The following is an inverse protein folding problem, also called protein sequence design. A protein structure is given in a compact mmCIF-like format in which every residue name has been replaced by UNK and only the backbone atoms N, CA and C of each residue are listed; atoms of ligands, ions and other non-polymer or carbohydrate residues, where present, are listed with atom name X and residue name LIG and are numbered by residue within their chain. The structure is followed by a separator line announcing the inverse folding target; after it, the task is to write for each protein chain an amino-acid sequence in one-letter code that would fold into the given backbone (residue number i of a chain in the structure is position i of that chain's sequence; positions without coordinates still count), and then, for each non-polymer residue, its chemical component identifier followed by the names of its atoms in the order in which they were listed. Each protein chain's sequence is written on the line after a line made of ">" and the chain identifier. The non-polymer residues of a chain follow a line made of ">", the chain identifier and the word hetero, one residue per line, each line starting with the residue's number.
data_IF_807204393472
#
_entry.id   IF_807204393472
#
_cell.length_a   1.000
_cell.length_b   1.000
_cell.length_c   1.000
_cell.angle_alpha   90.00
_cell.angle_beta   90.00
_cell.angle_gamma   90.00
#
_symmetry.space_group_name_H-M   'P 1'
#
loop_
_entity.id
_entity.type
_entity.pdbx_description
1 polymer ?
#
# COMPACT_ATOMS: atom_id res chain seq x y z
N UNK A 1 12.17 -5.98 -16.92
CA UNK A 1 12.75 -4.92 -15.27
C UNK A 1 13.13 -5.56 -14.61
N UNK A 2 12.76 -6.96 -13.84
CA UNK A 2 13.25 -7.70 -13.56
C UNK A 2 14.72 -8.02 -13.50
N UNK A 3 14.82 -8.25 -15.26
CA UNK A 3 16.63 -8.84 -15.63
C UNK A 3 17.17 -7.55 -15.67
N UNK A 4 16.64 -6.57 -16.00
CA UNK A 4 17.63 -4.84 -15.43
C UNK A 4 18.10 -5.09 -14.42
N UNK A 5 17.13 -5.22 -13.21
CA UNK A 5 17.66 -5.64 -11.96
C UNK A 5 18.98 -6.12 -11.77
N UNK A 6 18.97 -7.26 -12.44
CA UNK A 6 19.74 -9.01 -11.99
C UNK A 6 21.16 -8.20 -12.51
N UNK A 7 20.97 -7.66 -13.97
CA UNK A 7 22.53 -7.41 -14.87
C UNK A 7 23.10 -5.92 -14.32
N UNK A 8 22.06 -5.29 -13.22
CA UNK A 8 22.73 -4.12 -12.54
C UNK A 8 23.39 -4.14 -11.41
N UNK A 9 23.08 -5.59 -10.96
CA UNK A 9 23.49 -6.24 -10.10
C UNK A 9 22.77 -5.75 -8.63
N UNK A 10 21.90 -5.44 -8.44
CA UNK A 10 21.17 -4.79 -7.68
C UNK A 10 20.25 -5.74 -6.62
N UNK A 11 20.15 -7.21 -7.49
CA UNK A 11 19.28 -8.18 -6.90
C UNK A 11 20.11 -9.30 -6.49
N UNK A 12 19.76 -10.04 -4.76
CA UNK A 12 20.57 -10.98 -4.60
C UNK A 12 19.19 -12.26 -4.10
N UNK A 13 19.71 -13.72 -3.96
CA UNK A 13 18.63 -14.81 -3.54
C UNK A 13 18.43 -14.75 -2.31
N UNK A 14 18.02 -14.99 -1.35
CA UNK A 14 17.59 -14.81 0.01
C UNK A 14 16.23 -15.97 -0.28
N UNK A 15 17.02 -17.31 0.98
CA UNK A 15 16.46 -18.07 1.43
C UNK A 15 15.97 -18.00 2.68
N UNK A 16 15.45 -17.50 3.19
CA UNK A 16 15.11 -17.57 4.90
C UNK A 16 13.41 -17.67 4.51
N UNK A 17 12.81 -18.50 5.08
CA UNK A 17 12.02 -18.93 5.37
C UNK A 17 10.62 -17.52 6.35
N UNK A 18 9.53 -17.93 6.11
CA UNK A 18 8.58 -17.03 7.22
C UNK A 18 9.08 -16.95 8.45
N UNK A 19 8.82 -18.24 8.59
CA UNK A 19 9.04 -18.42 9.92
C UNK A 19 10.67 -17.86 11.14
N UNK A 20 11.58 -18.06 10.02
CA UNK A 20 12.93 -17.61 10.28
C UNK A 20 12.64 -15.75 10.71
N UNK A 21 11.75 -15.14 9.71
CA UNK A 21 11.68 -13.69 9.48
C UNK A 21 10.65 -13.13 10.73
N UNK A 22 10.04 -14.11 11.42
CA UNK A 22 8.99 -13.91 12.19
C UNK A 22 10.14 -14.25 13.50
N UNK A 23 11.34 -15.08 13.75
CA UNK A 23 11.72 -15.36 15.00
C UNK A 23 12.75 -14.35 15.18
N UNK A 24 13.00 -13.02 14.37
CA UNK A 24 13.46 -12.25 14.70
C UNK A 24 12.87 -11.11 15.17
N UNK A 25 13.32 -10.84 16.29
CA UNK A 25 12.60 -8.83 16.68
C UNK A 25 12.46 -8.32 16.05
N UNK A 26 12.22 -8.59 15.13
CA UNK A 26 12.05 -6.88 14.20
C UNK A 26 11.28 -6.39 13.96
N UNK A 27 11.15 -4.71 14.17
CA UNK A 27 10.28 -4.12 14.09
C UNK A 27 9.11 -4.15 13.27
N UNK A 28 8.02 -4.14 13.31
CA UNK A 28 6.90 -3.91 12.10
C UNK A 28 6.59 -3.01 11.29
N UNK A 29 6.12 -2.76 10.59
CA UNK A 29 5.76 -1.98 10.02
C UNK A 29 4.03 -2.12 9.81
N UNK A 30 3.69 -0.18 9.64
CA UNK A 30 2.17 -0.35 10.01
C UNK A 30 1.24 -1.16 9.28
N UNK A 31 1.62 -1.55 7.94
CA UNK A 31 1.02 -2.82 7.31
C UNK A 31 1.91 -3.97 7.91
N UNK A 32 1.83 -4.52 8.89
CA UNK A 32 2.11 -6.10 9.17
C UNK A 32 3.85 -6.54 8.71
N UNK A 33 4.40 -6.10 7.72
CA UNK A 33 5.45 -6.31 7.24
C UNK A 33 6.88 -6.25 8.02
N UNK A 34 7.89 -7.78 8.02
CA UNK A 34 8.98 -7.22 8.79
C UNK A 34 9.80 -6.53 8.56
N UNK A 35 10.69 -6.06 8.97
CA UNK A 35 12.04 -5.44 8.19
C UNK A 35 12.68 -6.57 8.19
N UNK A 36 13.12 -6.12 6.75
CA UNK A 36 14.20 -7.39 6.65
C UNK A 36 15.77 -7.48 7.28
N UNK A 37 16.40 -8.53 8.04
CA UNK A 37 17.47 -8.09 8.55
C UNK A 37 18.94 -8.35 7.83
N UNK A 38 18.58 -8.57 6.43
CA UNK A 38 19.76 -8.31 5.66
C UNK A 38 20.42 -9.75 5.79
N UNK A 39 19.84 -10.92 6.31
CA UNK A 39 20.31 -12.53 6.38
C UNK A 39 21.01 -12.32 5.31
N UNK A 40 20.32 -12.99 4.26
CA UNK A 40 21.49 -13.21 3.28
C UNK A 40 21.89 -12.49 1.93
N UNK A 41 22.25 -11.42 2.26
CA UNK A 41 22.62 -10.26 1.65
C UNK A 41 23.81 -10.40 1.07
N UNK A 42 24.79 -10.88 2.02
CA UNK A 42 26.46 -11.00 1.59
C UNK A 42 26.96 -12.60 1.85
N UNK A 43 25.41 -13.16 1.73
CA UNK A 43 26.05 -14.91 1.35
C UNK A 43 26.67 -15.03 0.17
N UNK A 44 28.20 -15.89 0.04
CA UNK A 44 29.08 -16.38 -0.49
C UNK A 44 28.52 -17.02 -1.72
N UNK A 45 29.49 -17.23 -2.73
CA UNK A 45 28.91 -18.69 -3.70
C UNK A 45 28.95 -19.75 -2.90
N UNK A 46 29.87 -20.62 -2.17
CA UNK A 46 29.67 -21.24 -1.44
C UNK A 46 28.06 -21.84 -0.23
N UNK A 47 28.45 -20.95 0.58
CA UNK A 47 27.10 -20.79 1.34
C UNK A 47 25.51 -20.63 0.52
N UNK A 48 25.47 -20.23 -0.66
CA UNK A 48 24.34 -20.11 -1.48
C UNK A 48 24.42 -21.53 -2.44
N UNK A 49 25.54 -22.37 -2.37
CA UNK A 49 25.74 -23.92 -3.12
C UNK A 49 25.14 -24.72 -1.79
N UNK A 50 25.24 -24.37 -0.74
CA UNK A 50 25.04 -25.09 0.24
C UNK A 50 23.16 -25.09 0.20
N UNK A 51 21.92 -23.98 0.15
CA UNK A 51 21.21 -23.52 0.37
C UNK A 51 19.73 -24.77 -0.73
N UNK A 52 19.19 -25.75 0.07
CA UNK A 52 18.65 -26.87 -0.37
C UNK A 52 17.05 -26.04 -0.80
N UNK A 53 16.66 -25.28 -1.26
CA UNK A 53 15.57 -24.19 -1.54
C UNK A 53 15.90 -23.43 -2.58
N UNK A 54 14.71 -23.01 -3.55
CA UNK A 54 14.21 -22.03 -4.81
C UNK A 54 14.53 -20.88 -3.71
N UNK A 55 15.10 -19.32 -4.26
CA UNK A 55 15.39 -18.43 -3.35
C UNK A 55 14.21 -17.75 -3.98
N UNK A 56 13.98 -16.75 -2.81
CA UNK A 56 12.85 -15.55 -3.14
C UNK A 56 14.26 -14.26 -3.51
N UNK A 57 13.53 -13.72 -4.56
CA UNK A 57 14.43 -12.26 -5.22
C UNK A 57 14.38 -11.15 -4.40
N UNK A 58 15.44 -10.67 -3.80
CA UNK A 58 15.62 -9.35 -3.48
C UNK A 58 16.08 -7.83 -3.68
N UNK A 59 15.56 -6.82 -3.43
CA UNK A 59 16.46 -5.43 -4.56
C UNK A 59 17.47 -5.11 -2.69
N UNK A 60 18.43 -4.98 -3.40
CA UNK A 60 19.18 -4.25 -2.55
C UNK A 60 18.61 -2.23 -2.14
N UNK A 61 17.75 -2.33 -0.88
CA UNK A 61 18.24 -0.72 -0.78
C UNK A 61 19.06 0.27 0.00
N UNK A 62 19.10 1.41 -0.48
CA UNK A 62 20.24 2.13 -0.31
C UNK A 62 19.92 2.80 1.46
N UNK A 63 20.62 2.93 2.51
CA UNK A 63 20.23 3.77 3.56
C UNK A 63 20.75 5.33 2.93
N UNK A 64 18.98 5.92 2.67
CA UNK A 64 18.80 7.11 2.74
C UNK A 64 17.34 7.25 3.04
N UNK A 65 16.99 8.63 3.00
CA UNK A 65 15.54 8.96 3.04
C UNK A 65 15.17 9.51 2.06
N UNK A 66 13.48 9.12 1.85
CA UNK A 66 12.86 9.43 1.03
C UNK A 66 11.45 9.94 1.92
N UNK A 67 11.20 11.58 1.24
CA UNK A 67 10.55 12.27 1.29
C UNK A 67 9.24 11.66 0.47
N UNK A 68 8.00 11.48 1.26
CA UNK A 68 6.65 11.24 0.69
C UNK A 68 5.92 12.61 0.87
N UNK A 69 5.66 13.20 -0.18
CA UNK A 69 4.32 14.53 -0.38
C UNK A 69 2.86 13.85 -0.37
N UNK A 70 2.40 13.57 0.68
CA UNK A 70 0.94 12.89 0.26
C UNK A 70 -0.43 13.90 0.14
N UNK A 71 -1.32 13.84 -0.54
CA UNK A 71 -2.22 15.01 -0.54
C UNK A 71 -3.31 14.36 0.20
N UNK A 72 -3.11 13.49 1.01
CA UNK A 72 -4.17 13.47 2.24
C UNK A 72 -3.68 13.30 3.51
N UNK A 73 -2.51 12.89 3.41
CA UNK A 73 -1.53 12.38 5.18
C UNK A 73 -0.52 13.38 5.40
N UNK A 74 -0.32 14.17 3.96
CA UNK A 74 0.70 15.04 4.16
C UNK A 74 2.08 14.60 4.09
N UNK A 75 3.51 15.38 4.76
CA UNK A 75 4.53 15.06 4.28
C UNK A 75 4.93 13.98 5.35
N UNK A 76 5.37 12.60 4.85
CA UNK A 76 6.42 11.90 6.19
C UNK A 76 7.60 11.31 5.29
N UNK A 77 8.56 10.89 6.11
CA UNK A 77 10.01 10.87 5.89
C UNK A 77 10.14 9.28 6.05
N UNK A 78 10.92 8.36 5.00
CA UNK A 78 10.87 6.95 5.63
C UNK A 78 12.27 6.64 4.71
N UNK A 79 13.49 5.61 5.71
CA UNK A 79 14.55 5.33 5.59
C UNK A 79 13.92 3.73 5.38
N UNK A 80 14.26 3.42 3.63
CA UNK A 80 13.89 1.93 3.51
C UNK A 80 14.59 1.34 4.33
N UNK A 81 15.83 1.20 4.16
CA UNK A 81 17.40 0.41 4.97
C UNK A 81 16.47 -0.23 6.30
N UNK A 82 16.02 1.13 6.95
CA UNK A 82 15.65 0.56 8.48
C UNK A 82 14.22 0.56 8.81
N UNK A 83 13.42 1.33 8.12
CA UNK A 83 12.12 0.56 7.62
C UNK A 83 11.77 -0.37 7.39
N UNK A 84 11.95 -0.64 6.51
CA UNK A 84 11.81 -2.13 5.21
C UNK A 84 12.67 -3.23 5.35
N UNK A 85 14.01 -2.73 5.23
CA UNK A 85 14.87 -3.76 4.93
C UNK A 85 15.01 -3.72 3.37
N UNK A 86 15.85 -4.51 2.74
CA UNK A 86 15.87 -5.17 1.40
C UNK A 86 14.66 -5.71 0.79
N UNK A 87 13.92 -5.36 0.15
CA UNK A 87 12.61 -5.69 -0.29
C UNK A 87 12.54 -7.22 -1.61
N UNK A 88 11.65 -8.13 -1.49
CA UNK A 88 11.21 -8.95 -2.15
C UNK A 88 10.51 -8.14 -3.50
N UNK A 89 11.26 -8.93 -4.79
CA UNK A 89 10.61 -8.09 -5.88
C UNK A 89 9.93 -9.52 -6.61
N UNK A 90 10.60 -10.79 -6.35
CA UNK A 90 10.58 -12.04 -6.60
C UNK A 90 10.13 -13.34 -5.95
N UNK A 91 9.37 -13.95 -5.72
CA UNK A 91 9.03 -15.15 -4.75
C UNK A 91 9.77 -15.86 -5.61
N UNK A 92 9.80 -17.60 -4.12
CA UNK A 92 10.63 -18.67 -4.33
C UNK A 92 9.96 -19.24 -5.34
N UNK A 93 8.44 -19.03 -5.54
CA UNK A 93 7.39 -19.82 -6.72
C UNK A 93 7.63 -18.87 -8.50
N UNK A 94 8.40 -18.15 -8.21
CA UNK A 94 8.84 -17.44 -9.45
C UNK A 94 7.86 -16.11 -9.45
N UNK A 95 7.09 -15.93 -8.62
CA UNK A 95 5.66 -14.79 -8.97
C UNK A 95 6.39 -13.36 -8.48
N UNK A 96 6.32 -12.87 -9.46
CA UNK A 96 6.40 -11.13 -8.80
C UNK A 96 5.51 -10.79 -8.05
N UNK A 97 5.99 -9.75 -6.83
CA UNK A 97 5.18 -9.35 -5.91
C UNK A 97 4.89 -7.75 -6.06
N UNK A 98 3.52 -7.51 -5.30
CA UNK A 98 2.76 -6.50 -5.77
C UNK A 98 4.16 -5.17 -5.95
N UNK A 99 4.57 -5.05 -5.09
CA UNK A 99 5.43 -3.49 -5.42
C UNK A 99 6.10 -3.77 -6.60
N UNK A 100 6.71 -4.60 -7.07
CA UNK A 100 7.20 -4.45 -8.57
C UNK A 100 6.53 -4.74 -9.54
N UNK A 101 4.94 -5.41 -9.34
CA UNK A 101 4.19 -5.50 -10.57
C UNK A 101 3.81 -4.30 -10.52
N UNK A 102 3.09 -3.29 -9.28
CA UNK A 102 2.30 -2.47 -9.53
C UNK A 102 3.19 -0.54 -10.37
N UNK A 103 4.32 -1.13 -9.56
CA UNK A 103 5.49 0.12 -10.11
C UNK A 103 5.81 0.11 -11.44
N UNK A 104 5.88 -1.05 -12.34
CA UNK A 104 5.83 -1.32 -13.78
C UNK A 104 4.78 -0.80 -14.13
N UNK A 105 3.89 -1.58 -14.15
CA UNK A 105 2.47 -1.09 -14.68
C UNK A 105 1.96 -0.01 -14.56
N UNK A 106 2.13 0.62 -13.41
CA UNK A 106 1.66 2.35 -13.51
C UNK A 106 2.61 3.44 -14.57
N UNK A 107 4.00 2.95 -14.31
CA UNK A 107 5.31 3.74 -14.81
C UNK A 107 4.75 3.62 -16.51
N UNK A 108 4.37 2.05 -16.91
CA UNK A 108 4.32 1.88 -18.31
C UNK A 108 2.64 2.78 -18.54
N UNK A 109 1.48 2.52 -18.07
CA UNK A 109 1.16 3.37 -18.66
C UNK A 109 1.05 4.34 -17.99
N UNK A 110 1.42 5.14 -17.89
CA UNK A 110 2.27 6.78 -17.67
C UNK A 110 0.92 7.35 -16.25
N UNK A 111 0.51 6.43 -15.40
CA UNK A 111 0.00 7.01 -14.53
C UNK A 111 0.42 8.18 -13.64
N UNK A 112 -0.30 8.92 -13.62
CA UNK A 112 0.37 10.23 -12.72
C UNK A 112 -0.16 10.86 -11.17
N UNK A 113 -1.31 10.48 -11.17
CA UNK A 113 -1.73 10.13 -9.37
C UNK A 113 -2.58 9.02 -9.02
N UNK A 114 -1.90 8.58 -7.75
CA UNK A 114 -2.30 7.50 -7.78
C UNK A 114 -3.20 7.41 -5.80
N UNK A 115 -4.37 7.16 -5.97
CA UNK A 115 -5.16 7.41 -4.85
C UNK A 115 -5.74 5.88 -4.34
N UNK A 116 -5.81 5.94 -3.21
CA UNK A 116 -5.59 4.37 -2.47
C UNK A 116 -5.44 4.31 -0.99
N UNK A 117 -6.06 3.31 -0.49
CA UNK A 117 -6.15 3.37 1.17
C UNK A 117 -4.91 3.79 2.24
N UNK A 118 -5.05 4.37 3.21
CA UNK A 118 -3.77 4.82 4.01
C UNK A 118 -2.91 3.38 4.29
N UNK A 119 -3.43 2.54 4.19
CA UNK A 119 -3.05 1.44 5.01
C UNK A 119 -1.23 0.96 3.78
N UNK A 120 -1.93 1.48 2.63
CA UNK A 120 -0.70 1.57 1.64
C UNK A 120 0.28 2.58 1.52
N UNK A 121 0.53 3.32 2.72
CA UNK A 121 1.11 4.30 2.53
C UNK A 121 2.57 4.14 3.13
N UNK A 122 2.77 3.43 3.73
CA UNK A 122 4.79 2.87 3.23
C UNK A 122 4.92 2.25 2.28
N UNK A 123 4.20 1.85 1.17
CA UNK A 123 4.35 1.28 -0.26
C UNK A 123 4.84 2.28 -0.76
N UNK A 124 4.37 3.71 -0.90
CA UNK A 124 4.95 4.70 -1.49
C UNK A 124 6.39 4.78 -2.08
N UNK A 125 7.08 5.01 -0.37
CA UNK A 125 8.53 4.82 -0.54
C UNK A 125 9.16 3.81 -1.36
N UNK A 126 8.59 2.67 -1.33
CA UNK A 126 9.67 1.40 -1.60
C UNK A 126 8.79 1.45 -3.31
N UNK A 127 7.80 1.84 -3.63
CA UNK A 127 7.49 2.09 -5.19
C UNK A 127 8.33 3.33 -5.47
N UNK A 128 8.72 4.36 -5.17
CA UNK A 128 9.08 5.73 -5.39
C UNK A 128 10.68 5.17 -5.84
N UNK A 129 11.43 3.97 -4.87
CA UNK A 129 12.59 3.82 -4.68
C UNK A 129 12.92 2.93 -6.58
N UNK A 130 12.03 1.62 -6.44
CA UNK A 130 11.35 1.28 -7.74
C UNK A 130 11.68 1.99 -9.23
N UNK A 131 10.62 2.80 -9.47
CA UNK A 131 10.62 4.47 -9.86
C UNK A 131 11.83 4.79 -10.21
N UNK A 132 12.95 5.04 -9.72
CA UNK A 132 13.97 5.92 -9.81
C UNK A 132 14.73 4.54 -10.54
N UNK A 133 14.86 3.46 -10.02
CA UNK A 133 15.48 2.22 -10.79
C UNK A 133 15.53 1.93 -12.02
N UNK A 134 14.21 2.86 -12.61
CA UNK A 134 13.47 2.39 -13.79
C UNK A 134 13.20 3.30 -14.39
N UNK A 135 13.57 4.44 -14.30
CA UNK A 135 13.67 6.18 -14.62
C UNK A 135 12.26 6.62 -14.92
N UNK A 136 11.02 6.27 -14.31
CA UNK A 136 10.08 6.36 -14.16
C UNK A 136 9.48 7.58 -13.32
N UNK A 137 8.84 8.65 -13.81
CA UNK A 137 8.16 9.73 -12.53
C UNK A 137 7.97 9.18 -11.69
N UNK A 138 7.62 10.03 -10.78
CA UNK A 138 7.09 9.55 -9.34
C UNK A 138 5.44 10.42 -9.57
N UNK A 139 4.74 9.48 -9.52
CA UNK A 139 3.06 10.35 -9.43
C UNK A 139 3.16 10.83 -8.52
N UNK A 140 1.64 11.73 -8.29
CA UNK A 140 1.62 11.91 -7.03
C UNK A 140 0.76 11.12 -6.04
N UNK A 141 0.46 10.88 -4.71
CA UNK A 141 -0.07 10.18 -3.57
C UNK A 141 -0.98 10.83 -3.42
N UNK A 142 -2.56 10.26 -2.81
CA UNK A 142 -3.30 10.39 -2.11
C UNK A 142 -3.67 9.14 -1.33
N UNK A 143 -3.30 9.10 -0.07
CA UNK A 143 -3.77 7.83 0.74
C UNK A 143 -4.85 8.15 1.70
N UNK A 144 -6.07 8.22 1.41
CA UNK A 144 -7.24 8.15 1.95
C UNK A 144 -7.65 7.25 2.97
N UNK A 145 -8.47 7.98 4.39
CA UNK A 145 -8.21 7.05 5.36
C UNK A 145 -9.26 5.99 5.09
N UNK A 146 -8.87 4.57 5.99
CA UNK A 146 -9.83 3.34 5.30
C UNK A 146 -11.25 3.73 6.29
N UNK A 147 -11.54 2.28 5.55
CA UNK A 147 -13.45 2.40 6.55
C UNK A 147 -13.54 0.88 7.24
N UNK A 148 -13.12 1.42 8.61
CA UNK A 148 -13.42 0.65 10.09
C UNK A 148 -14.96 -0.21 9.78
N UNK A 149 -14.58 -1.11 10.54
CA UNK A 149 -16.03 -1.59 11.61
C UNK A 149 -16.15 -1.03 12.91
N UNK A 150 -17.26 -1.15 13.54
CA UNK A 150 -17.42 -0.49 14.73
C UNK A 150 -16.49 -0.98 15.94
N UNK A 151 -15.83 -2.40 16.05
CA UNK A 151 -15.22 -2.93 16.83
C UNK A 151 -13.59 -1.81 16.25
N UNK A 152 -13.51 -1.53 15.38
CA UNK A 152 -12.03 -1.03 15.02
C UNK A 152 -11.28 -1.75 14.13
N UNK A 153 -11.40 -3.01 13.58
CA UNK A 153 -10.75 -3.82 12.34
C UNK A 153 -11.36 -2.97 11.20
N UNK A 154 -10.55 -3.75 10.30
CA UNK A 154 -10.52 -3.54 8.89
C UNK A 154 -12.04 -3.90 8.46
N UNK A 155 -12.78 -3.42 7.51
CA UNK A 155 -14.02 -4.18 6.50
C UNK A 155 -13.18 -5.37 5.81
N UNK A 156 -14.05 -6.04 6.31
CA UNK A 156 -13.35 -7.53 5.57
C UNK A 156 -14.92 -8.36 4.57
N UNK A 157 -14.43 -8.81 3.07
CA UNK A 157 -15.07 -9.10 2.60
C UNK A 157 -15.84 -10.72 3.31
N UNK A 158 -14.98 -11.47 4.35
CA UNK A 158 -15.30 -12.49 4.95
C UNK A 158 -16.16 -12.21 6.18
N UNK A 159 -16.84 -11.38 6.45
CA UNK A 159 -17.26 -10.73 7.25
C UNK A 159 -18.77 -10.01 7.29
N UNK A 160 -19.06 -9.78 5.73
CA UNK A 160 -19.93 -9.66 4.98
C UNK A 160 -19.98 -7.90 5.38
N UNK A 161 -19.00 -7.12 5.95
CA UNK A 161 -19.64 -5.86 6.34
C UNK A 161 -19.62 -4.87 4.76
N UNK A 162 -20.39 -4.60 4.89
CA UNK A 162 -20.41 -3.41 4.07
C UNK A 162 -20.90 -4.23 2.49
N UNK A 163 -21.18 -4.79 1.89
CA UNK A 163 -21.67 -5.86 0.78
C UNK A 163 -22.23 -4.91 0.41
N UNK A 164 -21.58 -4.57 -0.81
CA UNK A 164 -22.55 -2.99 -2.08
C UNK A 164 -23.52 -3.97 -2.52
N UNK A 165 -23.71 -4.94 -3.18
CA UNK A 165 -25.36 -5.94 -3.60
C UNK A 165 -26.07 -6.13 -2.24
N UNK A 166 -26.04 -5.69 -1.08
CA UNK A 166 -26.46 -6.20 -0.35
C UNK A 166 -27.26 -4.44 0.19
N UNK A 167 -26.51 -3.20 -0.01
CA UNK A 167 -26.83 -2.27 0.47
C UNK A 167 -26.93 -1.19 -0.66
N UNK A 168 -27.16 -1.61 -2.10
CA UNK A 168 -28.18 -1.20 -3.60
C UNK A 168 -29.32 -1.78 -3.17
N UNK A 169 -29.65 -2.62 -2.56
CA UNK A 169 -30.97 -3.09 -1.97
C UNK A 169 -31.83 -2.58 -1.34
N UNK A 170 -30.69 -1.60 -0.49
CA UNK A 170 -32.01 -0.97 0.70
C UNK A 170 -31.78 0.68 0.65
N UNK A 171 -30.42 1.17 -0.44
CA UNK A 171 -30.60 2.64 -0.37
C UNK A 171 -30.09 2.96 -2.00
N UNK A 172 -30.08 4.37 -2.51
CA UNK A 172 -30.08 4.80 -3.60
C UNK A 172 -28.10 4.73 -3.35
N UNK A 173 -28.05 4.97 -4.77
CA UNK A 173 -26.27 5.22 -5.08
C UNK A 173 -26.01 6.50 -4.60
N UNK A 174 -26.87 7.55 -4.72
CA UNK A 174 -26.82 8.65 -4.47
C UNK A 174 -27.02 9.10 -2.76
N UNK A 175 -27.74 8.48 -1.81
CA UNK A 175 -27.67 8.20 -0.56
C UNK A 175 -26.07 7.90 0.43
N UNK A 176 -25.77 6.35 -0.44
CA UNK A 176 -24.67 5.48 0.14
C UNK A 176 -23.29 6.76 0.20
N UNK A 177 -22.91 7.73 -1.69
CA UNK A 177 -22.10 8.31 -1.68
C UNK A 177 -22.01 9.44 -1.06
N UNK A 178 -23.20 10.07 -0.67
CA UNK A 178 -23.65 11.34 0.40
C UNK A 178 -23.38 10.71 1.78
N UNK A 179 -23.26 9.81 1.95
CA UNK A 179 -23.36 8.98 3.55
C UNK A 179 -21.55 9.12 3.73
N UNK A 180 -21.03 8.73 2.85
CA UNK A 180 -19.57 8.15 2.59
C UNK A 180 -18.79 9.55 2.54
N UNK A 181 -19.43 10.44 1.79
CA UNK A 181 -18.78 11.86 1.51
C UNK A 181 -18.99 12.67 3.09
N UNK A 182 -19.65 12.35 3.51
CA UNK A 182 -20.56 13.10 4.96
C UNK A 182 -19.10 12.87 5.99
N UNK A 183 -19.25 11.34 5.73
CA UNK A 183 -18.10 10.63 6.98
C UNK A 183 -16.86 11.09 6.63
N UNK A 184 -16.04 10.57 5.47
CA UNK A 184 -15.16 11.57 4.79
C UNK A 184 -14.62 12.77 5.18
N UNK A 185 -16.03 13.59 5.04
CA UNK A 185 -15.71 15.09 5.57
C UNK A 185 -15.84 16.01 4.43
N UNK A 186 -16.08 15.26 3.34
CA UNK A 186 -16.51 16.31 1.87
C UNK A 186 -17.53 16.85 1.77
N UNK A 187 -18.59 16.41 2.49
CA UNK A 187 -19.98 17.65 2.85
C UNK A 187 -20.07 17.99 4.54
N UNK A 188 -20.58 19.00 4.55
CA UNK A 188 -20.89 19.45 6.29
C UNK A 188 -22.26 18.73 6.30
N UNK A 189 -23.37 17.89 5.99
CA UNK A 189 -23.95 17.37 6.38
C UNK A 189 -24.21 16.09 5.72
N UNK A 190 -24.97 14.65 5.88
CA UNK A 190 -25.41 13.95 5.26
C UNK A 190 -26.94 13.84 4.27
N UNK A 191 -26.22 14.10 2.94
CA UNK A 191 -27.65 14.46 2.32
C UNK A 191 -27.33 13.47 0.99
N UNK A 192 -28.01 13.07 0.00
CA UNK A 192 -28.40 12.17 -1.26
C UNK A 192 -27.27 13.51 -2.11
N UNK A 193 -26.40 12.86 -2.53
CA UNK A 193 -25.56 13.84 -3.69
C UNK A 193 -25.11 12.89 -4.75
N UNK A 194 -25.33 13.19 -6.15
CA UNK A 194 -24.39 13.06 -7.37
C UNK A 194 -23.46 13.29 -7.58
N UNK A 195 -22.69 11.75 -8.21
CA UNK A 195 -21.17 12.11 -8.39
C UNK A 195 -20.40 12.91 -8.65
N UNK A 196 -21.46 13.86 -9.99
CA UNK A 196 -20.96 14.84 -10.87
C UNK A 196 -20.57 16.12 -9.77
N UNK A 197 -21.92 16.17 -9.49
CA UNK A 197 -21.98 17.53 -8.17
C UNK A 197 -20.81 17.29 -7.14
N UNK A 198 -20.73 16.64 -6.34
CA UNK A 198 -19.52 16.05 -5.50
C UNK A 198 -18.10 16.21 -5.90
N UNK A 199 -17.82 15.89 -7.20
CA UNK A 199 -16.38 16.07 -8.16
C UNK A 199 -16.53 17.47 -8.22
N UNK A 200 -17.67 18.73 -8.44
CA UNK A 200 -17.02 19.82 -8.21
C UNK A 200 -16.85 20.56 -7.16
N UNK A 201 -17.01 20.23 -5.96
CA UNK A 201 -16.92 20.47 -4.51
C UNK A 201 -15.17 19.76 -4.29
N UNK A 202 -15.04 18.47 -4.66
CA UNK A 202 -14.28 18.21 -4.08
C UNK A 202 -12.53 18.69 -3.83
N UNK A 203 -12.28 18.91 -2.45
CA UNK A 203 -10.72 19.14 -2.16
C UNK A 203 -10.14 18.07 -1.10
N UNK A 204 -9.19 17.78 -1.34
CA UNK A 204 -7.98 16.99 -0.65
C UNK A 204 -8.51 17.57 0.78
N UNK A 205 -7.90 19.31 1.11
CA UNK A 205 -7.98 19.42 2.18
C UNK A 205 -9.27 19.36 3.33
N UNK A 206 -9.99 18.69 2.26
CA UNK A 206 -11.27 18.67 3.40
C UNK A 206 -11.63 16.97 3.89
N UNK A 207 -10.89 16.45 2.89
CA UNK A 207 -10.69 14.90 3.33
C UNK A 207 -10.26 14.45 4.50
N UNK A 208 -10.68 13.85 5.71
CA UNK A 208 -10.24 13.37 6.87
C UNK A 208 -9.09 12.66 6.39
N UNK A 209 -8.14 12.42 7.43
CA UNK A 209 -6.73 11.83 7.58
C UNK A 209 -6.77 10.55 8.69
N UNK A 210 -7.68 10.92 9.30
CA UNK A 210 -8.00 9.62 10.33
C UNK A 210 -9.01 8.75 9.83
N UNK A 211 -8.59 7.04 9.93
CA UNK A 211 -9.49 6.33 9.88
C UNK A 211 -10.64 6.31 10.03
N UNK A 212 -12.12 6.27 9.12
CA UNK A 212 -13.21 6.32 9.52
C UNK A 212 -14.17 5.36 10.20
N UNK A 213 -14.58 4.71 11.14
CA UNK A 213 -15.49 4.00 11.67
C UNK A 213 -17.05 4.44 11.22
N UNK A 214 -17.40 3.35 10.26
CA UNK A 214 -18.41 3.36 9.66
C UNK A 214 -19.46 2.43 10.69
N UNK A 215 -20.69 3.13 11.09
CA UNK A 215 -21.71 2.33 11.39
C UNK A 215 -22.83 1.99 10.82
N UNK A 216 -23.31 1.14 10.31
CA UNK A 216 -24.63 1.30 9.41
C UNK A 216 -25.84 1.81 9.59
N UNK A 217 -26.30 2.05 10.98
CA UNK A 217 -27.39 2.90 11.27
C UNK A 217 -27.00 4.12 10.80
N UNK A 218 -26.06 5.16 10.83
CA UNK A 218 -25.74 5.69 10.19
C UNK A 218 -25.99 5.66 8.27
N UNK A 219 -25.74 5.15 8.17
CA UNK A 219 -25.74 5.58 6.67
C UNK A 219 -27.45 4.94 6.50
N UNK A 220 -27.88 4.21 7.05
CA UNK A 220 -30.03 4.44 7.07
C UNK A 220 -30.69 5.25 7.28
N UNK A 221 -29.87 6.49 7.82
CA UNK A 221 -30.85 7.89 8.45
C UNK A 221 -30.67 9.01 7.63
N UNK A 222 -30.59 8.28 6.31
CA UNK A 222 -30.53 9.76 4.96
C UNK A 222 -32.59 9.72 4.90
#
# INVERSE_FOLDING_TARGET
>A
YFDSLMERELLYPCYCTRSQLHSVNAPHLCDGTYVYPGTCRNLTWQQRGEMNRAPAWRVRVPDRVWEVEDLVQGKSQWNLAKDCGDMVVRRADGVYVYQLAVTVDDGLAGVTEVVRGSDLLSSAPRQMYLQELFGFPHPAYAHVPMLLAPDGRRLSKRDRDLDLGQLRKEMSPQALLGALAYSAGLIDRPEEIDARELAKEFSWERLRKEDICLMLPQLLCL
#
